data_IF_651224806732
#
_entry.id   IF_651224806732
#
_cell.length_a   1.000
_cell.length_b   1.000
_cell.length_c   1.000
_cell.angle_alpha   90.00
_cell.angle_beta   90.00
_cell.angle_gamma   90.00
#
_symmetry.space_group_name_H-M   'P 1'
#
loop_
_entity.id
_entity.type
_entity.pdbx_description
1 polymer ?
#
# COMPACT_ATOMS: atom_id res chain seq x y z
N UNK A 1 11.08 -16.36 69.76
CA UNK A 1 10.08 -16.67 70.24
C UNK A 1 8.85 -16.86 69.66
N UNK A 2 8.53 -17.85 68.54
CA UNK A 2 8.02 -19.09 68.54
C UNK A 2 6.56 -19.40 69.15
N UNK A 3 5.53 -19.02 68.79
CA UNK A 3 4.29 -19.70 68.63
C UNK A 3 3.56 -19.19 67.33
N UNK A 4 3.16 -20.34 66.42
CA UNK A 4 2.49 -21.42 66.40
C UNK A 4 1.04 -21.17 66.23
N UNK A 5 0.47 -21.23 65.10
CA UNK A 5 -0.87 -22.55 65.34
C UNK A 5 -2.27 -21.61 65.37
N UNK A 6 -2.62 -21.00 64.15
CA UNK A 6 -4.12 -22.27 63.84
C UNK A 6 -4.82 -22.05 62.82
N UNK A 7 -4.53 -22.71 61.47
CA UNK A 7 -4.72 -22.54 60.24
C UNK A 7 -6.63 -23.31 60.56
N UNK A 8 -7.45 -22.76 59.66
CA UNK A 8 -8.95 -22.59 59.67
C UNK A 8 -9.01 -23.33 58.19
N UNK A 9 -9.14 -24.53 58.12
CA UNK A 9 -9.46 -25.09 56.41
C UNK A 9 -10.88 -25.45 56.55
N UNK A 10 -11.77 -24.42 55.76
CA UNK A 10 -12.97 -24.48 55.93
C UNK A 10 -13.27 -25.56 54.68
N UNK A 11 -13.30 -26.84 55.54
CA UNK A 11 -13.59 -28.10 54.61
C UNK A 11 -14.59 -27.99 54.67
N UNK A 12 -15.44 -28.17 53.08
CA UNK A 12 -16.70 -27.99 52.38
C UNK A 12 -16.91 -29.36 52.59
N UNK A 13 -17.40 -29.96 53.03
CA UNK A 13 -17.68 -31.76 53.00
C UNK A 13 -18.86 -31.86 52.10
N UNK A 14 -18.68 -32.06 50.99
CA UNK A 14 -19.70 -33.05 50.15
C UNK A 14 -20.19 -33.86 50.41
N UNK A 15 -21.25 -34.55 50.77
CA UNK A 15 -21.66 -35.92 51.59
C UNK A 15 -21.33 -36.60 49.90
N UNK A 16 -20.67 -37.57 50.21
CA UNK A 16 -20.98 -38.97 49.30
C UNK A 16 -22.57 -39.31 49.96
N UNK A 17 -23.65 -39.31 49.28
CA UNK A 17 -24.86 -40.82 48.89
C UNK A 17 -24.23 -41.28 47.71
N UNK A 18 -23.81 -42.70 47.88
CA UNK A 18 -23.55 -43.30 47.04
C UNK A 18 -24.74 -44.70 47.81
N UNK A 19 -25.78 -44.48 46.63
CA UNK A 19 -26.75 -45.76 46.90
C UNK A 19 -27.82 -45.85 45.61
N UNK A 20 -27.95 -45.99 44.27
CA UNK A 20 -28.65 -46.31 43.28
C UNK A 20 -29.55 -45.52 42.67
N UNK A 21 -28.57 -44.72 42.32
CA UNK A 21 -29.13 -43.16 41.48
C UNK A 21 -28.90 -42.51 39.89
N UNK A 22 -27.12 -43.18 39.74
CA UNK A 22 -26.61 -43.10 38.46
C UNK A 22 -27.43 -42.56 36.99
N UNK A 23 -28.44 -43.17 36.63
CA UNK A 23 -29.25 -42.69 35.71
C UNK A 23 -29.69 -41.40 36.08
N UNK A 24 -30.29 -41.31 37.16
CA UNK A 24 -31.13 -40.15 37.34
C UNK A 24 -29.95 -38.75 37.66
N UNK A 25 -28.99 -39.21 37.76
CA UNK A 25 -28.07 -37.82 37.82
C UNK A 25 -27.42 -37.64 36.23
N UNK A 26 -27.20 -38.62 35.65
CA UNK A 26 -26.90 -38.04 34.45
C UNK A 26 -27.64 -37.60 33.55
N UNK A 27 -29.25 -38.12 33.92
CA UNK A 27 -30.49 -37.22 33.17
C UNK A 27 -30.51 -36.10 33.92
N UNK A 28 -30.22 -35.56 35.18
CA UNK A 28 -30.27 -34.25 36.10
C UNK A 28 -29.52 -33.27 35.32
N UNK A 29 -28.06 -33.69 34.73
CA UNK A 29 -27.23 -33.11 34.42
C UNK A 29 -27.04 -32.89 32.91
N UNK A 30 -27.52 -33.63 32.46
CA UNK A 30 -28.00 -33.46 31.27
C UNK A 30 -29.22 -32.22 30.99
N UNK A 31 -30.01 -32.45 31.77
CA UNK A 31 -31.22 -31.23 31.89
C UNK A 31 -30.73 -29.63 32.02
N UNK A 32 -29.52 -29.84 33.29
CA UNK A 32 -29.11 -28.71 33.90
C UNK A 32 -28.51 -28.11 32.55
N UNK A 33 -27.35 -28.73 32.21
CA UNK A 33 -26.65 -28.33 30.52
C UNK A 33 -27.56 -27.54 29.61
N UNK A 34 -28.72 -28.04 29.35
CA UNK A 34 -29.81 -27.60 28.41
C UNK A 34 -30.01 -26.15 28.53
N UNK A 35 -30.88 -26.11 30.01
CA UNK A 35 -31.13 -24.81 30.39
C UNK A 35 -29.92 -23.53 30.66
N UNK A 36 -28.72 -24.15 30.85
CA UNK A 36 -27.96 -23.41 30.90
C UNK A 36 -27.13 -23.01 29.24
N UNK A 37 -27.65 -23.91 28.39
CA UNK A 37 -27.42 -23.39 26.88
C UNK A 37 -28.08 -22.60 26.49
N UNK A 38 -29.54 -22.85 27.31
CA UNK A 38 -30.39 -21.70 27.27
C UNK A 38 -30.46 -20.54 27.30
N UNK A 39 -29.82 -20.42 28.54
CA UNK A 39 -29.17 -19.24 29.27
C UNK A 39 -27.80 -18.30 28.95
N UNK A 40 -27.79 -19.21 27.85
CA UNK A 40 -26.20 -18.98 27.39
C UNK A 40 -24.76 -18.82 28.32
N UNK A 41 -24.86 -19.61 29.18
CA UNK A 41 -24.08 -20.01 30.35
C UNK A 41 -22.98 -21.34 30.24
N UNK A 42 -22.52 -21.17 28.83
CA UNK A 42 -21.83 -22.03 28.35
C UNK A 42 -20.68 -23.23 29.44
N UNK A 43 -19.50 -22.51 30.26
CA UNK A 43 -19.15 -22.63 31.42
C UNK A 43 -20.05 -23.55 31.94
N UNK A 44 -21.20 -23.41 32.48
CA UNK A 44 -21.87 -24.11 33.52
C UNK A 44 -22.61 -25.42 32.43
N UNK A 45 -23.02 -24.78 31.39
CA UNK A 45 -23.00 -26.03 30.50
C UNK A 45 -22.20 -26.89 30.14
N UNK A 46 -20.90 -27.11 29.93
CA UNK A 46 -19.83 -27.75 30.24
C UNK A 46 -19.86 -28.46 31.73
N UNK A 47 -19.87 -27.47 32.81
CA UNK A 47 -19.24 -28.31 33.83
C UNK A 47 -20.40 -29.00 34.10
N UNK A 48 -21.99 -28.95 33.81
CA UNK A 48 -23.14 -29.56 34.11
C UNK A 48 -22.97 -31.12 33.10
N UNK A 49 -22.51 -31.31 32.21
CA UNK A 49 -22.04 -32.19 30.96
C UNK A 49 -20.81 -32.97 31.47
N UNK A 50 -19.94 -32.25 31.88
CA UNK A 50 -18.97 -32.88 32.49
C UNK A 50 -18.97 -34.14 33.87
N UNK A 51 -20.44 -33.52 34.50
CA UNK A 51 -20.72 -34.21 35.72
C UNK A 51 -21.82 -35.93 35.07
N UNK A 52 -22.04 -35.59 33.84
CA UNK A 52 -22.92 -36.32 33.06
C UNK A 52 -21.84 -37.65 32.66
N UNK A 53 -20.69 -37.16 31.93
CA UNK A 53 -19.69 -38.28 31.95
C UNK A 53 -18.89 -38.62 32.57
N UNK A 54 -18.52 -37.79 34.01
CA UNK A 54 -18.38 -38.29 35.33
C UNK A 54 -18.57 -40.27 35.47
N UNK A 55 -19.94 -39.74 35.82
CA UNK A 55 -21.04 -40.67 35.55
C UNK A 55 -21.26 -41.96 34.76
N UNK A 56 -21.57 -41.55 33.68
CA UNK A 56 -21.60 -42.26 32.24
C UNK A 56 -20.85 -41.73 31.10
N UNK A 57 -19.45 -42.08 30.94
CA UNK A 57 -18.64 -41.54 29.95
C UNK A 57 -18.71 -42.02 28.38
N UNK A 58 -19.75 -43.15 28.44
CA UNK A 58 -20.48 -43.49 26.97
C UNK A 58 -21.45 -43.22 26.89
N UNK A 59 -22.01 -42.04 27.57
CA UNK A 59 -23.51 -41.27 27.39
C UNK A 59 -23.61 -40.64 25.95
N UNK A 60 -24.38 -41.01 25.34
CA UNK A 60 -24.10 -40.56 23.83
C UNK A 60 -24.31 -38.81 22.88
N UNK A 61 -25.58 -38.65 24.64
CA UNK A 61 -26.40 -37.64 24.33
C UNK A 61 -25.04 -36.34 25.11
N UNK A 62 -24.59 -36.46 26.11
CA UNK A 62 -23.72 -36.01 27.00
C UNK A 62 -22.24 -35.65 26.26
N UNK A 63 -22.23 -36.42 25.73
CA UNK A 63 -20.38 -36.47 24.67
C UNK A 63 -21.01 -35.53 23.38
N UNK A 64 -22.19 -35.53 22.71
CA UNK A 64 -22.59 -34.83 21.44
C UNK A 64 -22.83 -33.36 22.39
N UNK A 65 -23.44 -33.58 23.40
CA UNK A 65 -23.88 -31.83 24.01
C UNK A 65 -22.51 -31.32 24.33
N UNK A 66 -21.55 -31.79 24.98
CA UNK A 66 -20.26 -31.60 24.69
C UNK A 66 -19.37 -30.86 23.94
N UNK A 67 -19.29 -31.63 22.81
CA UNK A 67 -18.37 -31.77 21.68
C UNK A 67 -19.49 -30.12 21.07
N UNK A 68 -20.51 -30.18 21.04
CA UNK A 68 -20.94 -28.83 20.64
C UNK A 68 -20.69 -27.68 21.22
N UNK A 69 -20.83 -27.27 22.61
CA UNK A 69 -20.87 -26.21 23.23
C UNK A 69 -19.20 -26.33 23.61
N UNK A 70 -18.10 -27.61 23.85
CA UNK A 70 -16.99 -27.18 23.84
C UNK A 70 -16.28 -26.54 22.47
N UNK A 71 -16.68 -27.03 21.38
CA UNK A 71 -16.67 -26.79 20.08
C UNK A 71 -16.98 -25.00 19.83
N UNK A 72 -17.92 -24.73 20.49
CA UNK A 72 -18.10 -22.97 20.37
C UNK A 72 -17.19 -22.66 20.70
N UNK A 73 -16.84 -23.30 22.03
CA UNK A 73 -15.79 -22.13 22.85
C UNK A 73 -14.64 -21.98 22.69
N UNK A 74 -14.24 -22.99 22.23
CA UNK A 74 -12.76 -23.00 21.42
C UNK A 74 -12.45 -21.79 20.21
N UNK A 75 -13.54 -22.07 19.59
CA UNK A 75 -13.92 -21.19 17.99
C UNK A 75 -13.47 -19.89 18.50
N UNK A 76 -14.42 -19.57 19.56
CA UNK A 76 -14.32 -18.22 19.80
C UNK A 76 -13.74 -17.69 20.73
N UNK A 77 -12.57 -18.85 21.21
CA UNK A 77 -11.36 -17.95 21.93
C UNK A 77 -10.45 -17.77 20.89
N UNK A 78 -10.72 -18.35 19.71
CA UNK A 78 -9.35 -18.94 18.65
C UNK A 78 -10.37 -17.26 18.12
N UNK A 79 -11.20 -16.98 17.60
CA UNK A 79 -11.30 -15.58 16.84
C UNK A 79 -10.84 -14.38 17.77
N UNK A 80 -11.34 -14.45 19.03
CA UNK A 80 -10.73 -13.40 20.31
C UNK A 80 -9.39 -13.30 20.16
N UNK A 81 -8.38 -14.50 19.70
CA UNK A 81 -7.39 -14.81 19.65
C UNK A 81 -6.54 -14.04 18.27
N UNK A 82 -7.30 -13.73 17.12
CA UNK A 82 -7.01 -13.09 15.98
C UNK A 82 -6.59 -15.15 14.98
N UNK A 83 -6.93 -15.88 15.76
CA UNK A 83 -6.61 -16.85 14.92
C UNK A 83 -7.77 -17.57 14.29
N UNK A 84 -7.80 -17.16 12.97
CA UNK A 84 -9.17 -17.03 12.60
C UNK A 84 -8.99 -18.65 11.16
N UNK A 85 -8.33 -19.15 10.37
CA UNK A 85 -8.10 -20.54 10.42
C UNK A 85 -8.39 -21.64 11.18
N UNK A 86 -7.76 -21.27 12.80
CA UNK A 86 -7.86 -22.38 13.13
C UNK A 86 -9.22 -22.46 14.00
N UNK A 87 -9.99 -21.21 14.36
CA UNK A 87 -11.32 -21.22 14.17
C UNK A 87 -12.40 -21.61 13.37
N UNK A 88 -11.91 -21.57 12.02
CA UNK A 88 -12.74 -21.91 11.08
C UNK A 88 -12.72 -23.56 11.10
N UNK A 89 -11.60 -23.92 11.27
CA UNK A 89 -11.41 -25.70 11.18
C UNK A 89 -11.90 -25.74 12.42
N UNK A 90 -12.08 -25.88 13.58
CA UNK A 90 -13.00 -25.87 14.93
C UNK A 90 -14.57 -25.78 14.75
N UNK A 91 -15.01 -24.80 14.16
CA UNK A 91 -16.59 -24.46 13.49
C UNK A 91 -17.04 -25.36 12.85
N UNK A 92 -15.80 -26.09 11.84
CA UNK A 92 -16.70 -26.58 10.46
C UNK A 92 -16.77 -27.92 11.03
N UNK A 93 -16.10 -28.29 12.19
CA UNK A 93 -15.78 -29.81 13.10
C UNK A 93 -17.11 -29.79 13.94
N UNK A 94 -17.98 -28.86 14.69
CA UNK A 94 -18.99 -28.85 15.05
C UNK A 94 -20.55 -29.79 14.59
N UNK A 95 -20.40 -31.27 15.72
CA UNK A 95 -21.23 -31.66 15.12
C UNK A 95 -23.08 -31.22 14.85
N UNK A 96 -23.08 -31.72 13.67
CA UNK A 96 -24.11 -30.69 12.68
C UNK A 96 -25.53 -30.51 13.59
N UNK A 97 -25.67 -31.47 14.69
CA UNK A 97 -26.97 -31.59 15.14
C UNK A 97 -27.38 -30.35 16.27
N UNK A 98 -25.96 -29.59 15.97
CA UNK A 98 -26.19 -28.31 17.13
C UNK A 98 -27.51 -27.42 16.49
N UNK A 99 -28.18 -27.56 15.20
CA UNK A 99 -28.97 -26.98 15.07
C UNK A 99 -30.32 -27.40 15.50
N UNK A 100 -30.10 -28.34 16.38
CA UNK A 100 -31.17 -28.94 17.42
C UNK A 100 -31.60 -28.19 18.46
N UNK A 101 -30.19 -27.36 18.90
CA UNK A 101 -30.10 -26.81 20.56
C UNK A 101 -30.28 -25.34 20.52
N UNK A 102 -30.32 -25.04 21.37
CA UNK A 102 -30.45 -23.70 21.70
C UNK A 102 -29.27 -22.47 21.21
N UNK A 103 -28.04 -23.20 21.42
CA UNK A 103 -26.74 -23.00 20.83
C UNK A 103 -26.91 -22.42 19.45
N UNK A 104 -27.88 -23.10 18.47
CA UNK A 104 -27.73 -23.16 16.38
C UNK A 104 -27.35 -21.29 16.74
N UNK A 105 -28.10 -20.44 16.97
CA UNK A 105 -27.94 -19.11 16.45
C UNK A 105 -26.34 -18.36 16.60
N UNK A 106 -25.74 -19.09 18.17
CA UNK A 106 -24.59 -18.20 18.53
C UNK A 106 -23.47 -19.14 17.43
N UNK A 107 -23.65 -20.46 16.99
CA UNK A 107 -22.35 -21.18 16.32
C UNK A 107 -22.78 -20.70 14.76
N UNK A 108 -24.04 -19.73 14.40
CA UNK A 108 -24.25 -19.74 12.84
C UNK A 108 -23.71 -18.16 12.90
N UNK A 109 -24.19 -17.27 13.68
CA UNK A 109 -23.80 -16.02 13.85
C UNK A 109 -21.69 -16.08 14.25
N UNK A 110 -21.20 -16.92 15.07
CA UNK A 110 -20.14 -16.99 14.92
C UNK A 110 -19.06 -17.48 13.71
N UNK A 111 -19.85 -18.60 12.76
CA UNK A 111 -19.59 -19.15 11.74
C UNK A 111 -19.51 -17.89 10.53
N UNK A 112 -20.45 -17.01 10.12
CA UNK A 112 -21.05 -16.07 9.46
C UNK A 112 -19.70 -15.01 9.71
N UNK A 113 -19.29 -14.78 11.44
CA UNK A 113 -18.25 -13.42 11.49
C UNK A 113 -16.81 -14.12 10.75
N UNK A 114 -16.66 -15.32 10.72
CA UNK A 114 -15.37 -16.01 10.39
C UNK A 114 -15.58 -15.99 8.41
N UNK A 115 -16.34 -16.42 8.12
CA UNK A 115 -16.40 -16.76 6.98
C UNK A 115 -16.43 -15.53 6.02
N UNK A 116 -17.17 -14.29 6.70
CA UNK A 116 -16.83 -12.74 6.38
C UNK A 116 -15.58 -11.83 6.70
N UNK A 117 -14.84 -12.32 7.22
CA UNK A 117 -13.48 -12.27 7.54
C UNK A 117 -12.86 -12.87 6.75
N UNK A 118 -12.39 -13.99 6.48
CA UNK A 118 -11.81 -14.74 5.44
C UNK A 118 -12.25 -14.25 3.81
N UNK A 119 -13.55 -14.16 3.49
CA UNK A 119 -13.67 -13.21 2.49
C UNK A 119 -13.64 -12.04 2.47
N UNK A 120 -12.96 -10.82 3.28
CA UNK A 120 -12.64 -10.06 3.01
C UNK A 120 -11.02 -9.80 3.05
N UNK A 121 -10.13 -10.75 3.82
CA UNK A 121 -9.26 -10.93 4.00
C UNK A 121 -8.76 -11.82 2.48
N UNK A 122 -9.95 -12.38 1.56
CA UNK A 122 -9.07 -12.83 -0.05
C UNK A 122 -9.33 -11.24 -1.04
N UNK A 123 -10.55 -10.65 -0.31
CA UNK A 123 -10.84 -9.56 -1.15
C UNK A 123 -9.41 -8.04 -1.41
N UNK A 124 -8.51 -8.16 -0.08
CA UNK A 124 -7.56 -7.47 0.47
C UNK A 124 -6.43 -8.21 -0.45
N UNK A 125 -6.43 -9.70 -0.92
CA UNK A 125 -5.28 -10.11 -1.68
C UNK A 125 -6.03 -10.21 -3.26
N UNK A 126 -6.61 -9.85 -3.61
CA UNK A 126 -7.24 -9.06 -5.16
C UNK A 126 -6.45 -7.57 -5.32
N UNK A 127 -6.74 -6.82 -4.18
CA UNK A 127 -6.43 -5.37 -4.10
C UNK A 127 -4.93 -5.10 -4.22
N UNK A 128 -4.43 -6.10 -3.53
CA UNK A 128 -3.12 -5.88 -3.77
C UNK A 128 -2.40 -6.13 -5.42
N UNK A 129 -3.16 -7.47 -5.68
CA UNK A 129 -2.38 -7.93 -7.31
C UNK A 129 -2.53 -6.68 -7.95
N UNK A 130 -4.05 -5.78 -7.95
CA UNK A 130 -4.48 -4.52 -8.64
C UNK A 130 -3.21 -3.90 -8.72
N UNK A 131 -2.51 -3.38 -7.04
CA UNK A 131 -1.35 -2.72 -7.00
C UNK A 131 -0.31 -2.84 -7.58
N UNK A 132 -0.01 -4.46 -7.62
CA UNK A 132 1.14 -4.75 -8.37
C UNK A 132 1.37 -4.45 -9.57
N UNK A 133 -0.15 -4.75 -10.24
CA UNK A 133 -0.42 -4.19 -11.38
C UNK A 133 -0.23 -3.03 -11.77
N UNK A 134 -0.85 -1.74 -11.35
CA UNK A 134 -0.28 -0.48 -11.00
C UNK A 134 1.59 -0.26 -11.46
N UNK A 135 1.99 -1.18 -9.96
CA UNK A 135 2.91 -0.93 -10.12
C UNK A 135 3.97 -1.22 -11.61
N UNK A 136 4.00 -2.31 -12.12
CA UNK A 136 4.41 -2.99 -13.03
C UNK A 136 3.91 -2.18 -14.04
N UNK A 137 2.45 -1.17 -14.35
CA UNK A 137 2.64 -0.52 -15.20
C UNK A 137 3.39 1.17 -14.85
N UNK A 138 3.94 0.78 -14.49
CA UNK A 138 4.78 2.09 -13.75
C UNK A 138 3.81 3.55 -13.40
N UNK A 139 2.89 2.89 -12.80
CA UNK A 139 1.78 3.86 -12.04
C UNK A 139 2.13 3.79 -10.37
N UNK A 140 3.19 4.62 -10.36
CA UNK A 140 3.71 4.60 -8.83
C UNK A 140 3.13 5.15 -8.18
N UNK A 141 2.48 6.43 -8.54
CA UNK A 141 1.61 7.26 -7.28
C UNK A 141 0.16 6.63 -7.06
N UNK A 142 -0.80 6.08 -8.12
CA UNK A 142 -1.97 5.63 -8.48
C UNK A 142 -1.94 4.45 -7.06
N UNK A 143 -1.04 3.70 -7.24
CA UNK A 143 -0.23 2.68 -6.85
C UNK A 143 -0.17 2.45 -5.48
N UNK A 144 0.71 3.99 -4.90
CA UNK A 144 0.45 4.39 -3.41
C UNK A 144 -0.19 4.77 -2.60
N UNK A 145 -1.26 5.62 -3.58
CA UNK A 145 -3.01 5.59 -3.01
C UNK A 145 -4.62 4.70 -3.14
N UNK A 146 -4.17 3.35 -4.31
CA UNK A 146 -4.55 2.53 -3.97
C UNK A 146 -4.37 1.50 -2.79
N UNK A 147 -2.86 1.53 -2.22
CA UNK A 147 -2.91 0.84 -1.07
C UNK A 147 -3.03 1.10 0.09
N UNK A 148 -2.70 3.02 0.07
CA UNK A 148 -3.26 3.15 1.57
C UNK A 148 -4.79 3.29 1.68
N UNK A 149 -5.11 3.93 0.49
CA UNK A 149 -6.78 3.86 0.58
C UNK A 149 -7.48 2.60 0.87
N UNK A 150 -7.10 1.73 0.31
CA UNK A 150 -8.11 0.72 0.35
C UNK A 150 -7.39 -0.86 0.73
N UNK A 151 -6.40 -1.07 1.12
CA UNK A 151 -5.38 -1.88 1.83
C UNK A 151 -5.16 -1.81 3.39
N UNK A 152 -4.27 -0.25 3.44
CA UNK A 152 -3.70 -0.08 4.47
C UNK A 152 -5.09 -0.10 5.79
N UNK A 153 -5.72 0.48 5.29
CA UNK A 153 -6.84 1.15 5.79
C UNK A 153 -7.87 0.53 6.59
N UNK A 154 -7.50 -1.22 5.79
CA UNK A 154 -8.77 -1.96 6.06
C UNK A 154 -8.37 -2.54 7.88
N UNK A 155 -9.28 -3.00 8.29
CA UNK A 155 -9.34 -3.29 9.68
C UNK A 155 -9.16 -5.44 9.51
N UNK A 156 -9.41 -5.74 7.95
CA UNK A 156 -9.29 -7.29 7.73
C UNK A 156 -7.60 -7.27 6.81
N UNK A 157 -6.69 -6.18 7.09
CA UNK A 157 -5.08 -6.57 6.47
C UNK A 157 -4.54 -7.67 7.33
N UNK A 158 -4.01 -8.45 7.07
CA UNK A 158 -3.21 -9.68 7.67
C UNK A 158 -1.97 -8.91 7.64
N UNK A 159 -1.01 -9.30 9.10
CA UNK A 159 -0.06 -8.57 9.18
C UNK A 159 1.29 -8.97 7.69
N UNK A 160 0.85 -10.24 7.32
CA UNK A 160 1.70 -10.49 5.68
C UNK A 160 1.34 -9.83 4.55
N UNK A 161 -0.19 -9.29 4.63
CA UNK A 161 -0.35 -8.29 3.77
C UNK A 161 -0.41 -6.98 3.40
N UNK A 162 0.18 -6.78 4.61
CA UNK A 162 0.25 -5.45 5.07
C UNK A 162 2.45 -5.09 4.53
N UNK A 163 2.79 -6.03 5.04
CA UNK A 163 4.13 -5.90 4.70
C UNK A 163 4.22 -5.94 3.25
N UNK A 164 3.76 -7.14 2.67
CA UNK A 164 3.80 -6.28 1.16
C UNK A 164 3.71 -5.54 0.69
N UNK A 165 2.50 -4.71 0.56
CA UNK A 165 1.63 -3.71 0.59
C UNK A 165 2.79 -2.75 1.21
N UNK A 166 3.14 -2.30 2.11
CA UNK A 166 4.61 -1.52 2.59
C UNK A 166 5.46 -1.87 1.62
N UNK A 167 5.81 -2.64 1.87
CA UNK A 167 7.20 -3.03 0.65
C UNK A 167 6.94 -2.51 -0.86
N UNK A 168 5.27 -2.59 -1.54
CA UNK A 168 5.32 -2.16 -2.59
C UNK A 168 5.33 -0.95 -2.64
N UNK A 169 4.89 -0.09 -1.67
CA UNK A 169 4.85 1.29 -1.60
C UNK A 169 6.33 1.86 -1.68
N UNK A 170 7.26 1.16 -0.94
CA UNK A 170 8.46 1.81 -0.44
C UNK A 170 9.41 1.48 -2.43
N UNK A 171 9.32 0.29 -3.04
CA UNK A 171 9.66 0.47 -4.05
C UNK A 171 8.63 1.12 -5.19
N UNK A 172 7.57 1.44 -5.03
CA UNK A 172 7.32 2.71 -5.71
C UNK A 172 7.75 4.06 -5.59
N UNK A 173 8.39 4.37 -3.98
CA UNK A 173 8.84 5.95 -3.78
C UNK A 173 10.25 5.54 -4.25
N UNK A 174 10.98 4.65 -4.30
CA UNK A 174 12.39 4.33 -5.28
C UNK A 174 12.29 4.80 -6.68
N UNK A 175 11.04 4.49 -7.44
CA UNK A 175 10.90 4.39 -8.51
C UNK A 175 10.86 5.95 -9.34
N UNK A 176 9.95 6.08 -8.15
CA UNK A 176 9.19 7.98 -8.51
C UNK A 176 10.89 8.99 -8.31
N UNK A 177 11.65 8.77 -7.19
CA UNK A 177 12.83 9.51 -7.47
C UNK A 177 13.35 8.95 -8.27
N UNK A 178 13.84 7.92 -8.85
CA UNK A 178 14.59 8.00 -9.65
C UNK A 178 14.38 8.35 -11.08
N UNK A 179 12.64 8.21 -11.54
CA UNK A 179 12.66 9.31 -12.51
C UNK A 179 12.52 10.69 -12.24
N UNK A 180 12.46 11.22 -11.05
CA UNK A 180 12.44 12.61 -11.17
C UNK A 180 14.20 13.25 -10.92
N UNK A 181 14.75 11.99 -10.51
CA UNK A 181 16.62 12.78 -10.11
C UNK A 181 16.63 12.21 -12.08
N UNK A 182 16.15 11.46 -12.73
CA UNK A 182 16.72 11.30 -14.16
C UNK A 182 16.49 13.19 -15.10
N UNK A 183 14.64 13.23 -14.45
CA UNK A 183 14.38 14.46 -14.74
C UNK A 183 14.96 15.44 -14.86
N UNK A 184 15.67 15.65 -14.04
CA UNK A 184 16.45 16.87 -13.44
C UNK A 184 17.86 16.81 -13.89
N UNK A 185 18.05 15.77 -14.19
CA UNK A 185 19.46 15.51 -15.00
C UNK A 185 19.36 15.84 -15.96
N UNK A 186 18.11 15.50 -16.78
CA UNK A 186 18.25 15.80 -18.61
C UNK A 186 17.85 17.22 -18.42
N UNK A 187 17.22 17.68 -17.79
CA UNK A 187 17.20 19.13 -17.86
C UNK A 187 18.34 20.38 -17.40
N UNK A 188 19.42 19.60 -17.02
CA UNK A 188 20.32 20.21 -16.84
C UNK A 188 21.37 20.16 -17.99
N UNK A 189 21.49 18.82 -18.47
CA UNK A 189 21.73 19.11 -19.78
C UNK A 189 20.91 19.83 -20.91
N UNK A 190 19.97 19.70 -21.02
CA UNK A 190 19.30 20.93 -22.25
C UNK A 190 19.78 22.27 -21.83
N UNK A 191 20.04 22.61 -20.96
CA UNK A 191 20.02 24.05 -20.26
C UNK A 191 21.30 24.23 -20.77
N UNK A 192 22.32 23.10 -20.32
CA UNK A 192 23.77 23.68 -20.80
C UNK A 192 24.22 24.19 -22.14
N UNK A 193 23.51 22.23 -22.99
CA UNK A 193 23.73 22.80 -24.29
C UNK A 193 22.44 23.61 -25.14
N UNK A 194 21.83 24.06 -24.55
CA UNK A 194 21.09 25.58 -24.94
C UNK A 194 22.03 27.20 -24.41
N UNK A 195 22.55 27.20 -23.35
CA UNK A 195 23.66 28.01 -23.07
C UNK A 195 24.96 27.59 -24.10
N UNK A 196 25.68 26.53 -24.41
CA UNK A 196 26.83 26.58 -25.37
C UNK A 196 26.23 26.84 -26.76
N UNK A 197 24.74 26.75 -27.19
CA UNK A 197 24.53 27.41 -28.55
C UNK A 197 24.12 28.52 -28.56
N UNK A 198 23.96 29.29 -27.88
CA UNK A 198 23.93 30.86 -27.51
C UNK A 198 24.97 31.48 -27.59
N UNK A 199 25.78 30.85 -26.59
CA UNK A 199 27.49 31.38 -26.79
C UNK A 199 28.08 31.65 -27.54
N UNK A 200 27.58 30.02 -28.88
CA UNK A 200 28.34 29.99 -30.13
C UNK A 200 27.67 30.92 -30.91
N UNK A 201 26.76 31.30 -31.19
CA UNK A 201 25.67 32.26 -32.14
C UNK A 201 26.05 33.86 -31.49
N UNK A 202 26.27 33.59 -30.46
CA UNK A 202 27.18 35.12 -30.35
C UNK A 202 28.54 35.48 -30.73
N UNK A 203 28.93 34.19 -30.50
CA UNK A 203 30.62 34.27 -31.01
C UNK A 203 30.80 34.53 -32.67
N UNK A 204 29.92 33.65 -33.30
CA UNK A 204 29.51 34.15 -34.86
C UNK A 204 29.07 35.13 -35.59
N UNK A 205 28.30 35.83 -34.49
CA UNK A 205 27.90 37.33 -34.78
C UNK A 205 29.05 38.18 -34.30
N UNK A 206 30.08 37.83 -33.09
CA UNK A 206 31.11 39.14 -32.89
C UNK A 206 32.06 38.38 -33.87
N UNK A 207 32.11 37.53 -34.27
CA UNK A 207 33.19 37.41 -35.87
C UNK A 207 32.62 38.33 -36.92
N UNK A 208 31.63 38.68 -37.21
CA UNK A 208 31.40 39.18 -38.55
C UNK A 208 32.14 40.47 -38.84
N UNK A 209 33.17 40.28 -40.05
CA UNK A 209 34.01 41.18 -40.20
C UNK A 209 33.33 42.74 -40.16
N UNK A 210 33.82 43.33 -40.11
CA UNK A 210 33.45 44.82 -39.66
C UNK A 210 34.46 45.65 -40.26
N UNK A 211 33.83 46.73 -41.46
CA UNK A 211 34.55 47.54 -42.41
C UNK A 211 34.72 48.74 -42.27
N UNK A 212 35.50 49.69 -42.02
CA UNK A 212 35.56 51.21 -41.66
C UNK A 212 34.81 51.93 -42.82
N UNK A 213 34.04 52.91 -42.78
CA UNK A 213 33.09 53.00 -43.76
C UNK A 213 33.86 54.80 -43.57
N UNK A 214 34.52 55.69 -44.22
CA UNK A 214 34.76 57.19 -43.86
C UNK A 214 33.63 58.23 -43.74
N UNK A 215 32.62 57.72 -44.71
CA UNK A 215 32.24 59.26 -44.77
C UNK A 215 31.07 59.03 -43.40
N UNK A 216 31.11 57.57 -43.03
CA UNK A 216 30.23 57.59 -41.34
C UNK A 216 31.04 57.42 -40.13
N UNK A 217 32.03 57.51 -40.38
CA UNK A 217 33.81 57.39 -39.64
C UNK A 217 32.88 56.36 -38.16
N UNK A 218 32.37 54.99 -39.07
CA UNK A 218 32.53 54.42 -38.30
C UNK A 218 32.57 52.42 -39.06
N UNK A 219 32.90 51.52 -38.35
CA UNK A 219 32.58 50.28 -38.66
C UNK A 219 31.62 49.74 -38.85
N UNK A 220 31.28 48.72 -40.02
CA UNK A 220 29.94 48.58 -40.60
C UNK A 220 29.89 47.10 -41.10
N UNK A 221 29.11 46.13 -40.57
CA UNK A 221 28.91 45.09 -41.58
C UNK A 221 28.98 45.07 -42.36
N UNK A 222 28.50 43.87 -43.38
CA UNK A 222 28.26 43.64 -45.04
C UNK A 222 26.91 44.34 -45.13
N UNK A 223 25.99 43.67 -43.63
CA UNK A 223 24.51 44.02 -43.67
C UNK A 223 23.79 45.46 -43.51
N UNK A 224 24.91 45.95 -42.74
CA UNK A 224 24.66 47.30 -42.11
C UNK A 224 25.30 47.86 -43.18
N UNK A 225 25.78 47.56 -43.91
CA UNK A 225 26.34 48.74 -44.93
C UNK A 225 25.41 48.45 -46.26
N UNK A 226 24.73 47.45 -46.91
CA UNK A 226 23.29 47.27 -47.49
C UNK A 226 22.60 47.87 -47.25
N UNK A 227 22.52 48.32 -45.57
CA UNK A 227 20.99 49.15 -44.73
C UNK A 227 21.19 50.58 -45.06
N UNK A 228 22.64 51.13 -45.38
CA UNK A 228 22.89 52.37 -45.24
C UNK A 228 22.93 52.78 -46.77
N UNK A 229 23.18 51.83 -47.73
CA UNK A 229 22.93 52.25 -48.92
C UNK A 229 21.42 52.06 -49.53
N UNK A 230 21.06 51.33 -48.73
CA UNK A 230 19.01 51.24 -48.94
C UNK A 230 18.58 52.82 -48.60
N UNK A 231 19.02 53.27 -47.73
CA UNK A 231 19.13 54.66 -47.27
C UNK A 231 19.07 55.85 -48.03
N UNK A 232 20.60 55.83 -48.45
CA UNK A 232 21.02 56.71 -49.06
C UNK A 232 20.72 56.76 -50.56
N UNK A 233 20.50 55.58 -51.26
CA UNK A 233 20.42 55.08 -52.56
C UNK A 233 21.91 55.56 -53.67
N UNK A 234 22.79 55.31 -52.89
CA UNK A 234 24.01 55.67 -53.74
C UNK A 234 25.54 54.78 -53.40
N UNK A 235 26.37 54.41 -53.84
CA UNK A 235 27.22 53.58 -53.59
C UNK A 235 28.13 54.58 -52.73
N UNK A 236 28.92 54.10 -51.55
CA UNK A 236 29.79 54.47 -50.79
C UNK A 236 31.24 53.93 -50.84
N UNK A 237 32.57 54.21 -50.08
CA UNK A 237 33.84 53.89 -49.66
C UNK A 237 33.68 52.77 -48.46
N UNK A 238 34.00 51.97 -48.72
CA UNK A 238 34.96 51.27 -46.99
C UNK A 238 36.28 50.84 -47.69
N UNK A 239 36.71 50.79 -46.43
CA UNK A 239 38.34 50.30 -46.29
C UNK A 239 37.72 48.21 -45.84
N UNK A 240 39.03 47.58 -47.02
CA UNK A 240 38.87 46.52 -46.80
C UNK A 240 40.25 45.83 -45.77
N UNK A 241 40.24 44.36 -45.82
CA UNK A 241 41.21 44.07 -44.32
C UNK A 241 42.46 44.47 -44.98
N UNK A 242 43.09 44.70 -46.43
CA UNK A 242 44.09 44.86 -46.70
C UNK A 242 44.26 46.14 -46.71
N UNK A 243 43.78 46.97 -46.33
CA UNK A 243 43.97 48.45 -46.03
C UNK A 243 43.47 49.22 -47.47
N UNK A 244 42.73 48.37 -48.38
CA UNK A 244 42.54 49.00 -50.01
C UNK A 244 41.11 49.97 -49.44
N UNK A 245 40.82 51.06 -50.20
CA UNK A 245 39.77 51.60 -50.38
C UNK A 245 38.49 50.53 -51.28
N UNK A 246 37.75 50.39 -51.14
CA UNK A 246 36.64 49.75 -52.14
C UNK A 246 35.31 50.43 -51.97
N UNK A 247 34.78 50.23 -53.45
CA UNK A 247 33.25 50.55 -53.07
C UNK A 247 32.61 50.13 -52.89
N UNK A 248 31.27 50.00 -51.88
CA UNK A 248 30.05 49.39 -51.57
C UNK A 248 29.02 49.71 -53.21
N UNK A 249 28.57 48.82 -53.72
CA UNK A 249 27.32 48.62 -54.61
C UNK A 249 27.05 47.39 -54.44
N UNK A 250 25.64 46.96 -54.15
CA UNK A 250 25.31 45.78 -54.57
C UNK A 250 24.89 45.54 -55.38
N UNK A 251 24.27 45.98 -56.32
CA UNK A 251 23.87 46.49 -57.86
C UNK A 251 25.18 46.08 -59.13
N UNK A 252 26.29 46.28 -58.46
CA UNK A 252 27.49 45.68 -59.64
C UNK A 252 27.71 44.03 -59.45
N UNK A 253 27.76 43.94 -61.25
CA UNK A 253 28.06 42.14 -61.89
C UNK A 253 29.75 42.29 -61.74
N UNK A 254 30.19 43.40 -60.84
CA UNK A 254 32.02 43.15 -61.17
C UNK A 254 32.61 43.26 -59.99
N UNK A 255 33.72 42.40 -59.82
CA UNK A 255 33.79 43.03 -58.13
C UNK A 255 34.64 43.78 -58.45
N UNK A 256 34.96 44.71 -57.00
CA UNK A 256 35.27 46.13 -56.30
C UNK A 256 36.43 46.27 -56.38
N UNK A 257 36.95 47.28 -57.76
CA UNK A 257 38.26 47.62 -57.97
C UNK A 257 38.58 48.65 -56.87
N UNK A 258 39.91 49.06 -56.83
CA UNK A 258 40.28 49.82 -55.97
C UNK A 258 39.52 51.29 -55.86
N UNK A 259 39.30 52.02 -54.99
CA UNK A 259 39.20 53.14 -55.02
C UNK A 259 40.40 53.95 -55.03
N UNK A 260 41.16 54.64 -56.16
CA UNK A 260 41.98 54.97 -56.47
C UNK A 260 42.81 56.40 -55.68
#
# INVERSE_FOLDING_TARGET
>A
MKSKILSTVGVLMIGLIFVGCGNSVVKQSIEQAKTAIESKEYDKALASLQLALDEDKENEEANKLYSIVDGYQKAKKLVDENKIIEAKEIIDGINSDYINYAIKEDIDNLKSQVDNYLKEVENITALLNEAENMFNNKQYTECKSHINDKILSSQYVTDEQKVKAEELIKKSDEAINEIEAQRVAEEKKKKEEAKKAEEEKKHQQSSEKRYYVPHLNKSLTMDEMSDEFNKISRPFDYVGDNGITYMFNPWSTKPTEPAY
#
